data_IF_804928573895
#
_entry.id   IF_804928573895
#
_cell.length_a   1.000
_cell.length_b   1.000
_cell.length_c   1.000
_cell.angle_alpha   90.00
_cell.angle_beta   90.00
_cell.angle_gamma   90.00
#
_symmetry.space_group_name_H-M   'P 1'
#
loop_
_entity.id
_entity.type
_entity.pdbx_description
1 polymer ?
#
# COMPACT_ATOMS: atom_id res chain seq x y z
N UNK A 1 79.46 -13.18 -56.57
CA UNK A 1 78.63 -12.18 -57.32
C UNK A 1 77.59 -13.29 -56.77
N UNK A 2 77.19 -12.53 -55.58
CA UNK A 2 75.93 -13.45 -55.02
C UNK A 2 74.85 -12.10 -54.11
N UNK A 3 73.63 -11.64 -54.55
CA UNK A 3 72.92 -11.05 -53.72
C UNK A 3 72.19 -11.36 -53.03
N UNK A 4 72.37 -11.27 -51.65
CA UNK A 4 71.55 -11.57 -50.31
C UNK A 4 70.86 -10.92 -50.05
N UNK A 5 69.19 -10.95 -50.56
CA UNK A 5 68.07 -10.57 -50.04
C UNK A 5 67.35 -10.40 -48.76
N UNK A 6 66.92 -9.58 -47.83
CA UNK A 6 66.69 -9.98 -46.60
C UNK A 6 64.93 -10.06 -46.62
N UNK A 7 64.67 -11.18 -45.73
CA UNK A 7 63.33 -11.38 -45.73
C UNK A 7 62.52 -10.30 -44.92
N UNK A 8 61.76 -10.02 -45.33
CA UNK A 8 61.14 -8.94 -44.18
C UNK A 8 59.56 -9.76 -43.25
N UNK A 9 59.70 -9.95 -41.98
CA UNK A 9 59.05 -10.90 -41.19
C UNK A 9 58.12 -9.40 -40.54
N UNK A 10 56.38 -10.16 -41.08
CA UNK A 10 55.12 -9.74 -41.33
C UNK A 10 55.02 -9.80 -39.52
N UNK A 11 55.18 -9.10 -38.72
CA UNK A 11 54.19 -9.12 -37.07
C UNK A 11 52.79 -8.70 -37.58
N UNK A 12 51.71 -9.70 -37.32
CA UNK A 12 50.30 -9.57 -37.27
C UNK A 12 49.94 -8.95 -35.99
N UNK A 13 49.43 -7.23 -35.64
CA UNK A 13 49.10 -7.37 -34.36
C UNK A 13 47.51 -7.82 -34.82
N UNK A 14 46.89 -8.77 -33.75
CA UNK A 14 45.84 -9.07 -33.18
C UNK A 14 45.19 -8.02 -32.43
N UNK A 15 44.55 -7.07 -32.89
CA UNK A 15 43.47 -6.21 -32.06
C UNK A 15 42.17 -6.93 -31.26
N UNK A 16 42.65 -7.19 -30.24
CA UNK A 16 41.63 -8.05 -29.43
C UNK A 16 40.39 -6.92 -29.21
N UNK A 17 39.27 -6.68 -30.01
CA UNK A 17 38.07 -5.33 -29.69
C UNK A 17 37.39 -6.29 -28.74
N UNK A 18 37.82 -6.12 -27.40
CA UNK A 18 36.39 -5.79 -25.98
C UNK A 18 35.07 -5.05 -26.53
N UNK A 19 34.10 -5.66 -27.35
CA UNK A 19 32.97 -5.06 -27.05
C UNK A 19 32.28 -5.00 -25.36
N UNK A 20 32.42 -3.94 -24.94
CA UNK A 20 32.03 -4.08 -23.53
C UNK A 20 30.18 -3.76 -24.69
N UNK A 21 29.73 -4.49 -23.78
CA UNK A 21 27.90 -4.18 -23.88
C UNK A 21 27.79 -3.25 -23.14
N UNK A 22 27.93 -1.76 -23.43
CA UNK A 22 27.21 -0.79 -22.76
C UNK A 22 25.61 -1.14 -23.27
N UNK A 23 24.89 -1.21 -21.75
CA UNK A 23 23.41 -1.09 -21.47
C UNK A 23 23.50 0.43 -22.25
N UNK A 24 22.68 0.44 -23.41
CA UNK A 24 21.98 1.72 -24.02
C UNK A 24 20.84 1.68 -23.21
N UNK A 25 20.86 2.67 -21.94
CA UNK A 25 19.40 3.06 -21.46
C UNK A 25 18.71 3.71 -23.12
N UNK A 26 17.65 3.64 -23.43
CA UNK A 26 16.73 4.40 -23.74
C UNK A 26 16.67 5.95 -23.98
N UNK A 27 17.03 7.22 -24.33
CA UNK A 27 16.45 8.50 -23.90
C UNK A 27 15.31 8.37 -23.41
N UNK A 28 15.30 9.12 -22.11
CA UNK A 28 13.46 9.03 -21.24
C UNK A 28 12.81 9.32 -22.73
N UNK A 29 11.34 9.18 -22.76
CA UNK A 29 10.39 9.85 -23.38
C UNK A 29 9.92 10.89 -23.21
N UNK A 30 9.78 12.19 -24.36
CA UNK A 30 9.59 13.24 -23.79
C UNK A 30 8.75 13.58 -23.06
N UNK A 31 7.64 12.87 -23.32
CA UNK A 31 6.31 12.25 -22.20
C UNK A 31 6.10 12.50 -20.61
N UNK A 32 7.03 11.08 -20.21
CA UNK A 32 6.89 10.70 -19.33
C UNK A 32 6.20 10.02 -19.15
N UNK A 33 5.53 9.69 -18.04
CA UNK A 33 4.79 7.97 -17.44
C UNK A 33 3.72 9.52 -16.61
N UNK A 34 2.11 8.85 -16.56
CA UNK A 34 1.23 9.17 -15.91
C UNK A 34 0.84 7.88 -15.02
N UNK A 35 0.64 8.15 -13.95
CA UNK A 35 0.60 7.54 -12.72
C UNK A 35 -0.96 7.58 -12.04
N UNK A 36 -1.96 6.85 -12.11
CA UNK A 36 -3.39 6.71 -11.18
C UNK A 36 -2.72 6.42 -9.85
N UNK A 37 -3.17 7.59 -9.22
CA UNK A 37 -2.49 7.45 -7.66
C UNK A 37 -3.96 7.47 -7.10
N UNK A 38 -4.44 6.25 -6.48
CA UNK A 38 -4.80 6.30 -5.01
C UNK A 38 -4.15 6.26 -3.76
N UNK A 39 -2.76 6.34 -3.78
CA UNK A 39 -2.12 6.26 -2.36
C UNK A 39 -1.80 7.90 -2.11
N UNK A 40 -1.61 8.31 -0.54
CA UNK A 40 -1.45 9.57 0.00
C UNK A 40 -0.28 10.54 -0.94
N UNK A 41 -0.72 11.35 -1.24
CA UNK A 41 -0.46 12.59 -2.52
C UNK A 41 0.98 12.67 -1.99
N UNK A 42 1.09 13.44 -0.41
CA UNK A 42 2.42 13.00 -0.02
C UNK A 42 3.49 12.55 -0.03
N UNK A 43 3.26 11.66 -0.01
CA UNK A 43 4.14 10.54 0.17
C UNK A 43 4.45 10.24 -1.55
N UNK A 44 3.53 10.09 -2.54
CA UNK A 44 3.52 9.99 -4.00
C UNK A 44 4.72 11.18 -4.52
N UNK A 45 4.11 12.46 -4.40
CA UNK A 45 5.19 13.69 -4.33
C UNK A 45 6.69 13.61 -4.02
N UNK A 46 6.56 12.41 -3.03
CA UNK A 46 7.80 13.09 -2.25
C UNK A 46 8.47 11.62 -3.16
N UNK A 47 7.85 10.32 -3.12
CA UNK A 47 8.70 9.60 -4.59
C UNK A 47 8.76 10.15 -5.98
N UNK A 48 7.88 10.69 -6.45
CA UNK A 48 7.74 11.70 -7.72
C UNK A 48 9.19 12.45 -8.44
N UNK A 49 9.18 13.25 -6.77
CA UNK A 49 10.03 14.06 -6.91
C UNK A 49 11.58 13.76 -6.78
N UNK A 50 11.95 12.12 -5.81
CA UNK A 50 13.23 11.72 -5.87
C UNK A 50 13.22 10.92 -7.26
N UNK A 51 12.54 10.29 -7.57
CA UNK A 51 12.77 9.37 -8.83
C UNK A 51 13.05 10.32 -10.32
N UNK A 52 11.84 11.48 -10.12
CA UNK A 52 12.32 12.49 -11.31
C UNK A 52 13.97 13.01 -11.12
N UNK A 53 14.33 13.51 -10.15
CA UNK A 53 15.64 13.63 -9.52
C UNK A 53 16.69 13.14 -10.25
N UNK A 54 16.77 11.79 -9.87
CA UNK A 54 17.70 10.67 -10.24
C UNK A 54 17.51 10.33 -11.64
N UNK A 55 16.54 10.04 -12.56
CA UNK A 55 16.30 9.37 -13.55
C UNK A 55 16.47 10.45 -14.62
N UNK A 56 15.44 11.14 -14.40
CA UNK A 56 15.32 12.80 -15.55
C UNK A 56 13.33 12.55 -15.65
N UNK A 57 13.29 10.83 -15.46
CA UNK A 57 11.77 10.89 -15.93
C UNK A 57 10.98 11.25 -15.49
N UNK A 58 10.11 12.37 -15.98
CA UNK A 58 8.47 12.85 -15.35
C UNK A 58 7.55 11.79 -14.98
N UNK A 59 6.28 12.84 -13.89
CA UNK A 59 5.78 11.50 -14.03
C UNK A 59 4.70 12.55 -13.75
N UNK A 60 3.35 12.37 -14.46
CA UNK A 60 1.97 12.93 -14.18
C UNK A 60 1.45 12.27 -13.26
N UNK A 61 0.71 12.76 -12.41
CA UNK A 61 -0.09 12.01 -11.06
C UNK A 61 -1.28 13.00 -11.54
N UNK A 62 -2.43 11.67 -11.18
CA UNK A 62 -4.17 11.49 -11.35
C UNK A 62 -4.04 11.48 -10.24
N UNK A 63 -4.68 12.00 -9.45
CA UNK A 63 -5.26 11.53 -7.76
C UNK A 63 -6.69 11.29 -7.52
N UNK A 64 -6.89 10.41 -7.16
CA UNK A 64 -8.27 10.07 -6.91
C UNK A 64 -8.69 9.27 -5.49
N UNK A 65 -9.28 8.46 -5.27
CA UNK A 65 -9.45 6.78 -4.00
C UNK A 65 -9.53 5.97 -4.97
N UNK A 66 -9.14 4.94 -4.08
CA UNK A 66 -8.74 3.16 -4.32
C UNK A 66 -10.08 3.33 -5.35
N UNK A 67 -11.47 3.14 -4.55
CA UNK A 67 -12.59 2.33 -5.28
C UNK A 67 -12.63 3.45 -6.54
N UNK A 68 -12.72 5.05 -6.57
CA UNK A 68 -12.84 5.64 -8.14
C UNK A 68 -11.60 5.25 -8.69
N UNK A 69 -10.53 5.24 -8.72
CA UNK A 69 -9.39 5.03 -9.55
C UNK A 69 -9.54 3.24 -9.89
N UNK A 70 -9.75 2.43 -9.26
CA UNK A 70 -10.13 0.91 -9.65
C UNK A 70 -10.71 0.68 -10.79
N UNK A 71 -12.29 1.44 -10.09
CA UNK A 71 -13.47 1.22 -11.40
C UNK A 71 -13.19 2.20 -12.80
N UNK A 72 -12.45 3.07 -12.46
CA UNK A 72 -12.23 3.89 -13.85
C UNK A 72 -11.22 2.99 -14.85
N UNK A 73 -10.00 2.60 -14.03
CA UNK A 73 -8.94 1.73 -14.92
C UNK A 73 -9.70 0.94 -15.27
N UNK A 74 -10.26 0.25 -14.93
CA UNK A 74 -11.48 -1.48 -14.97
C UNK A 74 -12.74 -1.05 -15.96
N UNK A 75 -13.06 0.15 -16.36
CA UNK A 75 -13.48 1.26 -17.47
C UNK A 75 -12.71 1.74 -18.31
N UNK A 76 -12.00 1.82 -18.69
CA UNK A 76 -10.99 2.77 -19.32
C UNK A 76 -10.61 0.84 -20.44
N UNK A 77 -9.83 0.39 -19.24
CA UNK A 77 -9.43 -0.66 -19.79
C UNK A 77 -8.47 -0.78 -20.77
N UNK A 78 -8.07 -1.67 -22.20
CA UNK A 78 -6.85 -1.25 -22.78
C UNK A 78 -6.84 0.21 -23.42
N UNK A 79 -7.98 0.92 -23.08
CA UNK A 79 -8.07 2.45 -23.82
C UNK A 79 -7.04 3.72 -22.84
N UNK A 80 -6.76 3.05 -21.04
CA UNK A 80 -6.74 3.68 -20.07
C UNK A 80 -4.88 4.44 -20.73
N UNK A 81 -5.54 5.83 -20.09
CA UNK A 81 -3.69 6.38 -20.19
C UNK A 81 -2.25 6.10 -19.22
N UNK A 82 -3.33 5.39 -17.97
CA UNK A 82 -2.09 5.07 -17.61
C UNK A 82 -1.30 4.29 -17.49
N UNK A 83 -0.15 4.60 -17.29
CA UNK A 83 1.19 3.24 -17.14
C UNK A 83 1.56 2.90 -15.84
N UNK A 84 0.93 3.39 -14.79
CA UNK A 84 1.03 2.95 -13.07
C UNK A 84 -0.17 3.37 -12.47
N UNK A 85 -0.61 2.01 -11.31
CA UNK A 85 -1.61 2.50 -10.47
C UNK A 85 -1.16 2.05 -9.24
N UNK A 86 -1.06 2.93 -8.28
CA UNK A 86 -0.93 3.05 -7.15
C UNK A 86 -1.69 3.65 -5.95
N UNK A 87 -2.29 2.54 -5.13
CA UNK A 87 -3.52 2.54 -4.58
C UNK A 87 -3.00 2.11 -2.84
N UNK A 88 -3.73 3.01 -1.94
CA UNK A 88 -3.91 2.72 -0.80
C UNK A 88 -3.98 1.66 -0.38
N UNK A 89 -5.23 0.66 -0.78
CA UNK A 89 -5.89 -0.39 -0.03
C UNK A 89 -5.53 -1.15 -1.16
N UNK A 90 -4.97 -2.78 -0.78
CA UNK A 90 -4.81 -4.12 -1.83
C UNK A 90 -6.48 -3.99 -2.42
N UNK A 91 -7.90 -3.81 -1.83
CA UNK A 91 -8.65 -4.54 -2.42
C UNK A 91 -9.09 -3.67 -4.27
N UNK A 92 -8.72 -2.55 -4.21
CA UNK A 92 -8.91 -1.76 -5.40
C UNK A 92 -7.96 -2.36 -6.77
N UNK A 93 -6.82 -2.63 -5.85
CA UNK A 93 -5.48 -3.73 -6.53
C UNK A 93 -5.65 -4.73 -7.20
N UNK A 94 -6.52 -5.30 -6.55
CA UNK A 94 -7.45 -6.95 -6.65
C UNK A 94 -8.49 -6.93 -7.53
N UNK A 95 -9.43 -5.66 -7.52
CA UNK A 95 -9.86 -5.71 -8.47
C UNK A 95 -9.67 -5.36 -9.82
N UNK A 96 -8.53 -4.73 -10.20
CA UNK A 96 -7.91 -4.29 -11.52
C UNK A 96 -6.73 -5.54 -11.91
N UNK A 97 -6.37 -6.20 -10.99
CA UNK A 97 -5.91 -7.26 -11.37
C UNK A 97 -6.64 -8.57 -12.21
N UNK A 98 -7.97 -8.64 -11.48
CA UNK A 98 -8.98 -9.83 -11.65
C UNK A 98 -9.72 -9.44 -13.40
N UNK A 99 -9.62 -7.97 -13.81
CA UNK A 99 -9.59 -7.41 -15.45
C UNK A 99 -8.49 -7.89 -16.06
N UNK A 100 -7.65 -7.88 -15.56
CA UNK A 100 -6.56 -8.88 -16.20
C UNK A 100 -5.86 -7.20 -16.92
N UNK A 101 -6.03 -6.33 -16.29
CA UNK A 101 -4.94 -4.91 -16.70
C UNK A 101 -3.67 -5.20 -16.44
N UNK A 102 -2.87 -5.60 -15.45
CA UNK A 102 -1.74 -5.49 -15.60
C UNK A 102 -0.77 -6.11 -16.00
N UNK A 103 0.65 -5.82 -16.57
CA UNK A 103 1.78 -6.53 -16.83
C UNK A 103 2.10 -7.33 -15.62
N UNK A 104 2.94 -8.59 -15.87
CA UNK A 104 4.19 -8.71 -14.93
C UNK A 104 4.83 -7.67 -14.22
N UNK A 105 5.53 -7.53 -12.82
CA UNK A 105 6.32 -7.06 -12.44
C UNK A 105 7.50 -7.21 -12.95
N UNK A 106 8.60 -6.63 -13.21
CA UNK A 106 9.54 -7.21 -13.23
C UNK A 106 10.34 -7.70 -12.39
N UNK A 107 11.11 -9.06 -12.37
CA UNK A 107 12.17 -9.82 -11.77
C UNK A 107 12.65 -8.87 -10.38
N UNK A 108 13.65 -8.21 -11.04
CA UNK A 108 14.44 -7.26 -10.21
C UNK A 108 13.69 -6.20 -9.29
N UNK A 109 12.19 -5.78 -9.66
CA UNK A 109 11.74 -5.17 -8.40
C UNK A 109 11.06 -6.08 -7.36
N UNK A 110 10.90 -7.88 -8.00
CA UNK A 110 9.68 -8.43 -7.03
C UNK A 110 10.59 -9.10 -5.86
N UNK A 111 12.43 -8.94 -6.58
CA UNK A 111 12.89 -9.08 -5.83
C UNK A 111 13.52 -8.65 -4.25
N UNK A 112 13.01 -7.23 -4.60
CA UNK A 112 13.33 -6.51 -3.63
C UNK A 112 12.14 -5.94 -2.61
N UNK A 113 10.98 -7.19 -2.73
CA UNK A 113 9.98 -7.21 -1.56
C UNK A 113 9.73 -8.69 -1.24
N UNK A 114 9.45 -8.39 0.31
CA UNK A 114 9.63 -10.28 0.75
C UNK A 114 8.39 -10.99 0.10
N UNK A 115 7.98 -11.84 -0.05
CA UNK A 115 6.96 -12.73 -0.69
C UNK A 115 5.72 -12.94 0.46
N UNK A 116 5.69 -12.07 1.57
CA UNK A 116 4.49 -12.03 2.40
C UNK A 116 3.71 -10.39 1.91
N UNK A 117 4.47 -9.76 0.83
CA UNK A 117 4.09 -8.40 0.73
C UNK A 117 3.74 -8.06 -0.97
N UNK A 118 3.44 -9.98 -1.30
CA UNK A 118 2.78 -9.37 -2.60
C UNK A 118 2.38 -10.70 -3.16
N UNK A 119 1.54 -10.39 -4.31
CA UNK A 119 0.53 -12.25 -4.74
C UNK A 119 2.02 -13.12 -5.10
N UNK A 120 1.46 -14.41 -5.20
CA UNK A 120 2.44 -14.89 -6.14
C UNK A 120 2.19 -15.17 -7.39
N UNK A 121 1.44 -14.56 -8.01
CA UNK A 121 1.44 -14.65 -9.89
C UNK A 121 2.15 -13.17 -10.22
N UNK A 122 2.81 -12.67 -9.00
CA UNK A 122 3.85 -11.15 -9.63
C UNK A 122 3.13 -10.08 -10.38
N UNK A 123 1.90 -9.71 -10.77
CA UNK A 123 1.52 -8.84 -11.47
C UNK A 123 1.28 -7.11 -10.69
N UNK A 124 1.24 -7.67 -9.49
CA UNK A 124 1.87 -5.99 -8.53
C UNK A 124 2.57 -6.58 -6.96
N UNK A 125 2.84 -5.63 -6.57
CA UNK A 125 3.76 -5.66 -5.50
C UNK A 125 3.32 -4.72 -4.65
N UNK A 126 3.21 -4.98 -3.28
CA UNK A 126 3.30 -4.10 -1.86
C UNK A 126 4.34 -2.94 -1.86
N UNK A 127 3.67 -1.20 -2.12
CA UNK A 127 4.94 -0.78 -1.88
C UNK A 127 5.12 0.28 -0.53
N UNK A 128 4.09 -0.25 0.27
CA UNK A 128 3.81 0.52 1.84
C UNK A 128 2.59 -0.32 2.51
N UNK A 129 3.17 -0.29 4.09
CA UNK A 129 1.58 -1.19 4.69
C UNK A 129 1.57 -0.07 5.72
N UNK A 130 -0.03 -0.58 6.52
CA UNK A 130 -0.67 0.14 7.63
C UNK A 130 -1.08 -0.83 8.39
N UNK A 131 -0.95 -0.26 9.47
CA UNK A 131 -1.70 -1.62 11.04
C UNK A 131 -3.00 -1.26 10.91
N UNK A 132 -3.93 -1.87 10.97
CA UNK A 132 -4.95 -1.91 11.71
C UNK A 132 -4.88 -1.79 13.47
N UNK A 133 -5.93 -0.85 13.94
CA UNK A 133 -5.55 -0.75 15.56
C UNK A 133 -7.18 0.00 16.09
N UNK A 134 -7.33 -0.16 17.06
CA UNK A 134 -8.21 0.17 18.11
C UNK A 134 -7.68 1.80 18.51
N UNK A 135 -8.14 2.66 18.36
CA UNK A 135 -7.68 4.13 18.97
C UNK A 135 -8.96 4.53 20.12
N UNK A 136 -7.90 4.77 21.31
CA UNK A 136 -8.99 4.90 22.68
C UNK A 136 -8.71 5.98 23.16
N UNK A 137 -9.84 7.00 23.92
CA UNK A 137 -9.46 7.91 24.87
C UNK A 137 -9.16 7.51 26.23
N UNK A 138 -7.96 7.67 26.96
CA UNK A 138 -7.23 7.17 27.82
C UNK A 138 -7.86 7.71 28.85
N UNK A 139 -9.03 8.66 29.25
CA UNK A 139 -9.69 8.78 29.93
C UNK A 139 -11.06 8.24 30.15
N UNK A 140 -11.37 7.52 29.46
CA UNK A 140 -12.45 7.00 29.24
C UNK A 140 -12.53 5.28 29.25
N UNK A 141 -11.37 4.78 28.88
CA UNK A 141 -11.34 3.48 28.30
C UNK A 141 -10.19 2.61 29.30
N UNK A 142 -10.12 1.82 30.20
CA UNK A 142 -8.74 1.59 31.22
C UNK A 142 -8.06 0.49 29.90
N UNK A 143 -7.24 0.62 29.83
CA UNK A 143 -6.24 -1.29 29.23
C UNK A 143 -7.07 -2.35 29.53
N UNK A 144 -7.72 -2.60 30.62
CA UNK A 144 -7.65 -3.82 31.07
C UNK A 144 -9.65 -4.16 30.44
N UNK A 145 -10.00 -3.14 29.83
CA UNK A 145 -11.33 -2.91 29.19
C UNK A 145 -11.11 -3.11 27.67
N UNK A 146 -10.05 -2.86 27.20
CA UNK A 146 -10.25 -2.87 25.80
C UNK A 146 -10.25 -4.44 24.89
N UNK A 147 -11.07 -3.74 23.89
CA UNK A 147 -11.62 -4.88 23.48
C UNK A 147 -10.48 -6.15 22.65
N UNK A 148 -10.46 -7.42 23.13
CA UNK A 148 -9.36 -8.44 22.90
C UNK A 148 -9.34 -8.73 21.52
N UNK A 149 -10.58 -8.67 20.85
CA UNK A 149 -10.58 -9.18 19.47
C UNK A 149 -11.32 -7.73 18.55
N UNK A 150 -10.82 -7.53 17.09
CA UNK A 150 -12.08 -6.90 16.68
C UNK A 150 -13.33 -7.41 16.67
N UNK A 151 -13.02 -8.84 16.62
CA UNK A 151 -15.21 -9.35 16.73
C UNK A 151 -15.45 -9.07 17.71
N UNK A 152 -15.16 -8.87 18.84
CA UNK A 152 -16.03 -8.21 20.13
C UNK A 152 -16.70 -7.54 20.49
N UNK A 153 -16.73 -6.29 19.53
CA UNK A 153 -17.04 -5.24 18.76
C UNK A 153 -18.35 -5.34 18.47
N UNK A 154 -18.81 -6.33 17.76
CA UNK A 154 -20.41 -7.00 17.77
C UNK A 154 -21.16 -6.94 18.69
N UNK A 155 -20.07 -7.44 19.57
CA UNK A 155 -21.04 -7.37 21.23
C UNK A 155 -21.83 -6.45 21.86
N UNK A 156 -23.44 -6.59 22.41
CA UNK A 156 -24.15 -5.87 22.77
C UNK A 156 -23.41 -4.90 23.87
N UNK A 157 -22.49 -5.10 24.25
CA UNK A 157 -21.42 -4.63 25.33
C UNK A 157 -20.47 -3.11 24.71
N UNK A 158 -20.56 -3.37 23.26
CA UNK A 158 -20.05 -2.01 22.78
C UNK A 158 -20.85 -1.65 22.19
N UNK A 159 -21.88 -1.15 22.73
CA UNK A 159 -23.25 -0.51 21.68
C UNK A 159 -22.95 0.72 21.86
N UNK A 160 -22.50 1.96 21.71
CA UNK A 160 -22.68 3.21 21.21
C UNK A 160 -21.10 3.86 22.15
N UNK A 161 -20.45 2.55 22.25
CA UNK A 161 -18.92 2.89 23.28
C UNK A 161 -17.46 2.81 21.99
N UNK A 162 -18.21 2.77 20.24
CA UNK A 162 -16.86 2.88 19.58
C UNK A 162 -17.51 3.29 18.33
N UNK A 163 -15.94 3.74 17.06
CA UNK A 163 -16.62 4.10 15.71
C UNK A 163 -15.49 3.33 14.72
N UNK A 164 -16.23 4.32 13.71
CA UNK A 164 -15.62 3.78 12.43
C UNK A 164 -15.82 4.28 11.15
N UNK A 165 -15.34 4.04 10.30
CA UNK A 165 -15.64 4.99 8.50
C UNK A 165 -15.75 3.60 7.59
N UNK A 166 -17.12 3.07 7.82
CA UNK A 166 -17.17 2.12 6.92
C UNK A 166 -17.49 2.21 5.39
N UNK A 167 -18.19 3.75 4.73
CA UNK A 167 -18.03 4.71 3.84
C UNK A 167 -16.10 4.20 3.08
N UNK A 168 -15.18 4.46 4.07
CA UNK A 168 -13.77 4.61 3.63
C UNK A 168 -13.27 3.46 2.85
N UNK A 169 -12.22 3.15 2.19
CA UNK A 169 -11.99 2.19 1.73
C UNK A 169 -10.90 1.91 2.73
N UNK A 170 -10.39 2.53 3.63
CA UNK A 170 -9.47 1.76 5.03
C UNK A 170 -10.44 0.55 5.64
N UNK A 171 -11.51 1.11 6.05
CA UNK A 171 -12.29 0.19 6.78
C UNK A 171 -12.91 -0.55 5.45
N UNK A 172 -12.83 -1.07 4.53
CA UNK A 172 -13.78 -1.41 3.60
C UNK A 172 -12.23 -2.80 3.33
N UNK A 173 -11.38 -2.35 3.40
CA UNK A 173 -9.87 -2.82 3.37
C UNK A 173 -9.78 -3.88 4.97
N UNK A 174 -10.50 -3.79 5.84
CA UNK A 174 -10.06 -4.66 7.26
C UNK A 174 -10.84 -5.05 6.96
N UNK A 175 -12.56 -5.25 6.44
CA UNK A 175 -13.38 -5.93 5.98
C UNK A 175 -13.53 -7.10 5.41
N UNK A 176 -12.69 -6.74 3.96
CA UNK A 176 -12.37 -7.42 3.32
C UNK A 176 -11.16 -8.66 4.13
N UNK A 177 -10.38 -8.20 5.03
CA UNK A 177 -9.11 -8.97 5.54
C UNK A 177 -10.51 -10.10 6.56
N UNK A 178 -11.24 -9.30 7.39
CA UNK A 178 -12.49 -10.30 8.36
C UNK A 178 -13.35 -10.87 7.21
N UNK A 179 -13.59 -10.99 5.69
CA UNK A 179 -14.19 -12.06 5.45
C UNK A 179 -12.92 -13.36 4.56
N UNK A 180 -11.70 -12.84 4.51
CA UNK A 180 -10.86 -13.96 4.20
C UNK A 180 -10.49 -14.96 5.49
N UNK A 181 -10.85 -14.03 6.35
CA UNK A 181 -9.90 -14.91 7.78
C UNK A 181 -11.14 -15.85 8.77
N UNK A 182 -12.40 -15.08 8.32
CA UNK A 182 -13.50 -15.55 9.20
C UNK A 182 -14.51 -16.56 8.31
N UNK A 183 -14.44 -15.72 6.69
CA UNK A 183 -15.93 -16.22 5.89
C UNK A 183 -17.29 -15.55 6.29
N UNK A 184 -17.85 -15.58 4.89
CA UNK A 184 -18.62 -14.48 4.64
C UNK A 184 -20.23 -14.58 6.12
N UNK A 185 -20.26 -15.53 6.65
CA UNK A 185 -21.99 -15.63 7.52
C UNK A 185 -20.94 -15.00 8.66
N UNK A 186 -19.74 -15.02 9.19
CA UNK A 186 -19.14 -14.66 10.60
C UNK A 186 -19.00 -13.12 10.10
N UNK A 187 -18.31 -12.39 8.75
CA UNK A 187 -18.44 -11.43 8.50
C UNK A 187 -19.35 -10.70 8.53
N UNK A 188 -20.88 -11.45 8.01
CA UNK A 188 -21.91 -10.34 7.76
C UNK A 188 -22.71 -9.83 9.68
N UNK A 189 -22.53 -11.41 10.53
CA UNK A 189 -22.76 -11.12 11.03
C UNK A 189 -22.28 -9.98 12.78
N UNK A 190 -20.64 -9.73 12.44
CA UNK A 190 -19.90 -8.85 12.82
C UNK A 190 -20.20 -7.78 12.42
N UNK A 191 -20.89 -6.96 11.15
CA UNK A 191 -21.23 -5.95 10.06
C UNK A 191 -22.43 -5.61 10.80
N UNK A 192 -23.57 -6.68 11.36
CA UNK A 192 -24.70 -6.32 11.99
C UNK A 192 -24.75 -5.71 13.10
N UNK A 193 -23.44 -6.51 13.58
CA UNK A 193 -23.65 -5.91 14.96
C UNK A 193 -22.56 -4.68 15.05
N UNK A 194 -22.06 -4.55 14.01
CA UNK A 194 -21.35 -2.89 13.57
C UNK A 194 -22.32 -1.94 13.74
N UNK A 195 -23.59 -2.52 12.72
CA UNK A 195 -24.64 -1.55 12.55
C UNK A 195 -25.09 -1.10 14.05
N UNK A 196 -25.31 -1.91 14.41
CA UNK A 196 -26.30 -1.76 15.80
C UNK A 196 -25.62 -1.04 17.12
N UNK A 197 -23.71 -1.39 17.26
CA UNK A 197 -23.33 -1.07 18.25
C UNK A 197 -22.27 0.34 17.66
N UNK A 198 -22.02 -0.13 16.73
CA UNK A 198 -21.02 1.41 16.31
C UNK A 198 -21.61 3.23 15.85
N UNK A 199 -21.01 4.02 15.91
CA UNK A 199 -20.91 5.30 15.17
C UNK A 199 -20.28 5.24 14.21
N UNK A 200 -21.28 5.80 12.73
CA UNK A 200 -20.57 5.87 11.77
C UNK A 200 -19.85 7.25 11.70
N UNK A 201 -18.68 7.43 10.96
CA UNK A 201 -17.75 8.75 10.51
C UNK A 201 -17.59 8.84 9.42
N UNK A 202 -17.72 10.23 8.83
CA UNK A 202 -17.12 10.01 7.67
C UNK A 202 -15.62 10.10 7.61
N UNK A 203 -14.26 9.44 7.43
CA UNK A 203 -13.24 9.31 7.55
C UNK A 203 -12.79 9.05 8.57
N UNK A 204 -11.52 8.66 8.67
CA UNK A 204 -10.68 8.05 10.18
C UNK A 204 -10.14 9.09 11.26
N UNK A 205 -9.66 9.95 10.41
CA UNK A 205 -9.58 11.47 10.68
C UNK A 205 -10.54 12.15 11.60
N UNK A 206 -11.81 11.76 11.41
CA UNK A 206 -12.85 12.47 12.19
C UNK A 206 -13.06 11.15 13.41
N UNK A 207 -12.87 10.22 12.81
CA UNK A 207 -13.12 9.01 14.11
C UNK A 207 -12.04 8.96 15.32
N UNK A 208 -10.48 9.43 14.45
CA UNK A 208 -9.94 10.13 15.77
C UNK A 208 -10.05 10.92 16.79
N UNK A 209 -10.88 12.29 15.91
CA UNK A 209 -11.08 13.61 16.77
C UNK A 209 -12.36 13.17 17.64
N UNK A 210 -13.05 12.25 17.15
CA UNK A 210 -14.61 12.31 18.02
C UNK A 210 -13.64 11.48 19.11
N UNK A 211 -13.16 10.48 18.82
CA UNK A 211 -12.37 9.76 20.43
C UNK A 211 -11.33 10.85 21.32
N UNK A 212 -10.74 11.53 20.30
CA UNK A 212 -9.93 12.34 21.91
C UNK A 212 -10.73 13.15 22.30
N UNK A 213 -11.57 13.69 21.92
CA UNK A 213 -12.70 14.50 22.33
C UNK A 213 -13.41 14.18 23.38
N UNK A 214 -13.48 12.52 23.49
CA UNK A 214 -14.39 11.64 24.32
C UNK A 214 -15.44 11.61 23.80
N UNK A 215 -16.28 11.79 22.90
CA UNK A 215 -17.44 12.11 22.08
C UNK A 215 -17.68 10.41 22.18
N UNK A 216 -16.76 9.73 22.09
CA UNK A 216 -16.75 7.99 21.66
C UNK A 216 -15.97 7.48 22.84
N UNK A 217 -15.79 6.10 22.82
CA UNK A 217 -14.32 5.57 24.29
C UNK A 217 -13.65 5.73 23.12
N UNK A 218 -13.93 4.27 21.83
CA UNK A 218 -12.71 4.49 21.09
C UNK A 218 -12.78 4.03 19.34
N UNK A 219 -12.50 3.19 18.94
CA UNK A 219 -12.69 3.40 17.33
C UNK A 219 -11.46 2.93 16.39
N UNK A 220 -12.26 1.87 15.30
CA UNK A 220 -11.38 1.40 14.09
C UNK A 220 -10.57 1.83 13.01
N UNK A 221 -9.16 2.47 13.22
CA UNK A 221 -8.60 3.08 12.23
C UNK A 221 -7.25 2.83 11.81
N UNK A 222 -7.15 3.19 11.16
CA UNK A 222 -5.07 2.54 10.88
C UNK A 222 -4.22 3.63 11.89
N UNK A 223 -3.57 3.04 11.96
CA UNK A 223 -2.26 3.64 13.14
C UNK A 223 -1.73 4.89 12.71
N UNK A 224 -1.48 5.24 11.31
CA UNK A 224 -0.78 6.52 10.85
C UNK A 224 -1.87 7.53 11.17
N UNK A 225 -3.07 7.51 11.72
CA UNK A 225 -3.47 8.95 11.38
C UNK A 225 -3.32 9.71 12.48
N UNK A 226 -3.01 8.90 14.26
CA UNK A 226 -2.38 9.69 14.93
C UNK A 226 -0.98 10.04 14.67
N UNK A 227 -0.31 9.21 14.59
CA UNK A 227 1.36 9.62 14.22
C UNK A 227 1.29 10.62 13.39
N UNK A 228 0.38 11.29 12.24
CA UNK A 228 0.18 12.29 11.69
C UNK A 228 -0.01 13.16 12.10
N UNK A 229 -1.44 13.21 12.98
CA UNK A 229 -1.49 13.92 13.95
C UNK A 229 -0.61 14.56 14.70
N UNK A 230 -0.12 13.94 15.65
CA UNK A 230 1.16 14.05 16.47
C UNK A 230 1.82 14.69 15.92
N UNK A 231 2.64 14.32 14.30
CA UNK A 231 3.49 15.06 13.82
C UNK A 231 3.59 16.35 13.62
N UNK A 232 2.30 16.96 13.76
CA UNK A 232 1.57 18.24 13.24
C UNK A 232 1.25 18.97 14.54
N UNK A 233 0.26 19.22 15.30
CA UNK A 233 -0.12 19.59 16.38
C UNK A 233 0.07 18.94 17.62
N UNK A 234 -0.70 17.50 17.19
CA UNK A 234 -1.17 16.21 18.15
C UNK A 234 -2.58 16.84 18.92
N UNK A 235 -3.14 18.05 18.03
CA UNK A 235 -4.53 18.51 18.76
C UNK A 235 -5.66 17.07 18.82
N UNK A 236 -5.85 16.42 17.90
CA UNK A 236 -6.69 15.43 17.61
C UNK A 236 -6.27 14.05 18.28
N UNK A 237 -5.04 14.16 18.95
CA UNK A 237 -4.83 12.74 19.62
C UNK A 237 -4.35 12.52 20.41
N UNK A 238 -4.10 13.96 21.66
CA UNK A 238 -3.16 13.77 22.68
C UNK A 238 -4.54 13.32 23.77
N UNK A 239 -5.33 13.14 23.78
CA UNK A 239 -6.07 12.36 24.81
C UNK A 239 -6.28 10.53 24.13
N UNK A 240 -5.52 10.34 23.21
CA UNK A 240 -5.48 8.99 22.96
C UNK A 240 -4.44 8.31 23.05
N UNK A 241 -4.75 6.89 23.00
CA UNK A 241 -3.74 5.39 22.61
C UNK A 241 -4.24 4.71 21.73
N UNK A 242 -2.78 4.25 21.29
CA UNK A 242 -3.47 3.20 19.87
C UNK A 242 -3.18 1.50 21.20
N UNK A 243 -4.03 1.11 20.53
CA UNK A 243 -4.44 -0.63 21.12
C UNK A 243 -4.44 -1.37 19.54
N UNK A 244 -3.28 -2.41 20.22
CA UNK A 244 -2.96 -3.39 18.33
C UNK A 244 -3.47 -4.28 19.02
N UNK A 245 -4.43 -5.11 18.62
CA UNK A 245 -4.68 -6.93 18.48
C UNK A 245 -3.24 -7.16 18.19
N UNK A 246 -4.26 -8.82 18.76
CA UNK A 246 -2.41 -9.54 19.08
C UNK A 246 -3.10 -10.93 18.54
N UNK A 247 -2.41 -11.80 18.80
CA UNK A 247 -2.62 -12.86 18.47
C UNK A 247 -3.30 -13.79 17.36
N UNK A 248 -2.90 -13.28 16.28
CA UNK A 248 -3.34 -13.04 14.63
C UNK A 248 -4.82 -12.88 14.57
N UNK A 249 -5.30 -11.94 15.41
CA UNK A 249 -6.43 -11.66 15.30
C UNK A 249 -7.04 -11.04 14.11
N UNK A 250 -7.86 -10.60 13.39
CA UNK A 250 -8.50 -9.95 12.47
C UNK A 250 -8.04 -8.89 12.59
N UNK A 251 -8.03 -8.23 14.00
CA UNK A 251 -7.81 -6.59 14.24
C UNK A 251 -6.47 -6.41 14.71
N UNK A 252 -5.45 -7.56 13.98
CA UNK A 252 -4.37 -7.17 14.04
C UNK A 252 -3.95 -7.09 12.47
N UNK A 253 -4.76 -7.19 11.47
CA UNK A 253 -4.49 -6.91 9.48
C UNK A 253 -3.54 -5.80 9.99
N UNK A 254 -2.56 -6.34 8.60
CA UNK A 254 -1.78 -5.00 8.42
C UNK A 254 -2.08 -4.97 6.76
N UNK A 255 -2.56 -4.40 6.27
CA UNK A 255 -3.35 -3.46 4.66
C UNK A 255 -1.90 -3.35 4.34
N UNK A 256 -1.86 -3.68 3.05
CA UNK A 256 -0.62 -3.58 1.78
C UNK A 256 -1.37 -1.89 0.50
N UNK A 257 -0.39 -1.10 0.55
CA UNK A 257 -0.47 -0.60 -0.58
C UNK A 257 -0.12 -1.13 -1.55
N UNK A 258 -0.60 -1.19 -2.86
CA UNK A 258 0.02 -1.55 -3.97
C UNK A 258 0.28 -0.83 -5.30
N UNK A 259 1.37 -1.41 -5.99
CA UNK A 259 1.71 -0.40 -7.06
C UNK A 259 2.08 -1.33 -8.36
N UNK A 260 1.18 -1.41 -9.10
CA UNK A 260 1.42 -2.17 -10.85
C UNK A 260 1.39 -1.06 -12.20
N UNK A 261 2.06 -2.03 -12.98
CA UNK A 261 2.09 -1.39 -14.04
C UNK A 261 0.94 -1.80 -15.45
N UNK A 262 0.71 -0.94 -15.99
CA UNK A 262 -0.91 -1.11 -16.66
C UNK A 262 -0.05 -2.12 -18.13
N UNK A 263 -0.67 -3.10 -18.72
CA UNK A 263 -0.78 -3.69 -19.24
C UNK A 263 -0.80 -3.01 -20.87
N UNK A 264 -1.49 -1.84 -20.70
CA UNK A 264 -2.15 -0.68 -21.81
C UNK A 264 -1.12 0.45 -22.02
N UNK A 265 0.37 0.68 -20.89
CA UNK A 265 1.08 1.37 -21.19
C UNK A 265 1.87 1.52 -22.42
N UNK A 266 2.14 2.71 -23.00
CA UNK A 266 3.09 2.71 -23.87
C UNK A 266 4.95 2.96 -23.56
N UNK A 267 5.09 3.00 -22.26
CA UNK A 267 6.54 3.45 -21.29
C UNK A 267 6.28 2.28 -20.43
N UNK A 268 6.13 1.01 -20.58
CA UNK A 268 6.44 -0.31 -20.04
C UNK A 268 7.63 -0.25 -18.90
N UNK A 269 9.13 0.29 -19.84
CA UNK A 269 10.30 0.36 -19.63
C UNK A 269 10.43 1.28 -18.08
N UNK A 270 9.70 2.69 -18.38
CA UNK A 270 9.91 3.72 -17.36
C UNK A 270 9.10 3.77 -16.23
N UNK A 271 8.07 3.11 -16.89
CA UNK A 271 6.70 2.51 -15.69
C UNK A 271 7.71 1.49 -14.38
N UNK A 272 8.12 0.36 -15.10
CA UNK A 272 9.08 -0.49 -14.33
C UNK A 272 9.87 -0.08 -13.66
N UNK A 273 10.86 0.90 -14.47
CA UNK A 273 11.20 1.55 -13.65
C UNK A 273 11.25 2.63 -12.75
N UNK A 274 10.15 3.35 -12.37
CA UNK A 274 9.15 3.73 -11.13
C UNK A 274 8.53 3.00 -10.47
N UNK A 275 8.40 1.89 -10.34
CA UNK A 275 7.73 0.94 -9.40
C UNK A 275 8.75 0.64 -9.04
N UNK A 276 10.32 -0.24 -9.56
CA UNK A 276 11.71 -0.85 -8.76
C UNK A 276 12.20 0.12 -8.12
N UNK A 277 11.91 1.56 -8.53
CA UNK A 277 12.96 2.91 -7.31
C UNK A 277 12.00 3.07 -6.22
N UNK A 278 10.29 2.81 -6.52
CA UNK A 278 9.52 2.74 -4.65
C UNK A 278 9.84 2.07 -4.09
N UNK A 279 9.77 0.69 -4.76
CA UNK A 279 10.30 -0.42 -4.26
C UNK A 279 11.47 -0.63 -3.79
N UNK A 280 12.65 0.20 -4.02
CA UNK A 280 14.10 0.43 -3.86
C UNK A 280 14.18 0.62 -2.27
N UNK A 281 15.62 0.78 -2.43
CA UNK A 281 16.34 1.68 -1.06
C UNK A 281 15.75 3.02 -0.98
N UNK A 282 16.02 4.37 -1.92
CA UNK A 282 15.49 5.20 -1.96
C UNK A 282 13.96 5.80 -1.66
N UNK A 283 13.24 4.67 -2.43
CA UNK A 283 11.63 4.88 -2.00
C UNK A 283 11.25 4.81 -1.10
N UNK A 284 11.90 3.18 -0.46
CA UNK A 284 11.77 3.07 0.50
C UNK A 284 11.99 3.47 2.00
N UNK A 285 13.39 4.52 1.38
CA UNK A 285 13.79 5.59 2.70
C UNK A 285 13.01 6.91 3.52
N UNK A 286 12.17 7.00 2.16
CA UNK A 286 11.25 7.97 2.38
C UNK A 286 10.27 7.55 2.94
N UNK A 287 9.26 6.95 2.78
CA UNK A 287 8.43 6.11 4.43
C UNK A 287 9.23 6.06 5.84
N UNK A 288 10.68 5.25 5.88
CA UNK A 288 11.50 5.62 7.28
C UNK A 288 11.60 7.17 7.70
N UNK A 289 11.77 8.10 6.61
CA UNK A 289 12.16 9.25 7.15
C UNK A 289 11.03 10.53 6.98
N UNK A 290 10.29 9.98 6.58
CA UNK A 290 8.76 11.06 6.33
C UNK A 290 7.41 10.62 7.62
N UNK A 291 7.20 11.44 6.88
CA UNK A 291 5.77 11.70 7.87
C UNK A 291 4.23 11.13 7.28
N UNK A 292 4.76 10.62 6.41
CA UNK A 292 2.95 9.18 6.27
C UNK A 292 3.34 8.18 7.20
N UNK A 293 3.59 7.52 8.01
CA UNK A 293 4.28 6.36 9.10
C UNK A 293 3.61 5.60 8.66
N UNK A 294 3.66 5.26 7.32
CA UNK A 294 3.26 3.89 6.93
C UNK A 294 4.45 2.98 6.69
N UNK A 295 4.71 1.68 7.18
CA UNK A 295 5.83 0.85 6.90
C UNK A 295 6.56 0.83 6.03
N UNK A 296 7.46 0.65 6.01
CA UNK A 296 8.46 -0.01 4.85
C UNK A 296 8.34 -1.42 4.56
N UNK A 297 8.01 -2.00 3.47
CA UNK A 297 7.86 -2.97 3.16
C UNK A 297 9.19 -3.86 2.12
N UNK A 298 10.02 -3.34 1.80
CA UNK A 298 11.62 -3.83 1.49
C UNK A 298 12.16 -4.09 1.76
N UNK A 299 12.70 -5.20 1.38
CA UNK A 299 13.50 -6.74 2.32
C UNK A 299 14.33 -6.24 3.16
N UNK A 300 14.84 -5.38 3.32
CA UNK A 300 16.51 -4.83 4.02
C UNK A 300 15.73 -3.31 4.13
N UNK A 301 14.71 -2.75 3.91
CA UNK A 301 13.97 -1.51 4.50
C UNK A 301 13.89 -1.22 5.84
N UNK A 302 14.06 -0.21 6.62
CA UNK A 302 13.55 -0.50 7.78
C UNK A 302 12.15 1.12 7.66
N UNK A 303 11.17 0.91 8.78
CA UNK A 303 10.42 1.67 9.09
C UNK A 303 10.77 2.77 10.06
N UNK A 304 9.98 3.73 10.26
CA UNK A 304 9.97 4.80 10.59
C UNK A 304 10.31 4.66 12.59
N UNK A 305 10.99 4.67 12.93
CA UNK A 305 11.75 4.27 14.48
C UNK A 305 10.78 4.49 15.80
N UNK A 306 9.50 5.46 15.63
CA UNK A 306 8.43 5.64 16.07
C UNK A 306 7.48 4.45 15.83
N UNK A 307 7.11 3.52 15.07
CA UNK A 307 6.52 2.69 14.86
C UNK A 307 6.64 1.45 15.89
N UNK A 308 5.88 0.89 16.04
CA UNK A 308 6.18 -0.38 16.84
C UNK A 308 6.08 -1.07 15.49
N UNK A 309 7.59 -2.33 15.44
CA UNK A 309 8.07 -2.91 14.22
C UNK A 309 7.39 -4.01 13.56
N UNK A 310 6.86 -4.02 12.41
CA UNK A 310 5.96 -5.07 11.59
C UNK A 310 6.30 -6.54 12.35
N UNK A 311 7.53 -7.22 12.86
CA UNK A 311 7.62 -8.40 13.39
C UNK A 311 6.73 -8.55 14.48
N UNK A 312 6.20 -7.14 15.87
CA UNK A 312 5.45 -7.10 17.03
C UNK A 312 4.52 -7.35 16.65
N UNK A 313 3.49 -6.88 15.39
CA UNK A 313 2.04 -6.61 15.66
C UNK A 313 1.58 -7.99 15.61
N UNK A 314 2.18 -9.15 15.20
CA UNK A 314 1.70 -10.69 15.56
C UNK A 314 0.35 -10.55 14.44
N UNK A 315 0.62 -9.92 13.53
CA UNK A 315 -0.54 -10.20 12.44
C UNK A 315 -0.63 -11.49 11.83
N UNK A 316 -2.06 -11.66 11.17
CA UNK A 316 -2.79 -12.45 10.82
C UNK A 316 -2.23 -12.88 9.23
N UNK A 317 -1.83 -13.79 8.72
CA UNK A 317 -1.43 -14.44 7.19
C UNK A 317 -2.53 -14.04 6.44
N UNK A 318 -2.99 -12.89 5.55
CA UNK A 318 -3.98 -12.49 4.61
C UNK A 318 -3.06 -12.38 3.34
N UNK A 319 -3.57 -13.42 2.49
CA UNK A 319 -3.69 -13.58 1.18
C UNK A 319 -3.98 -11.98 0.54
N UNK A 320 -3.69 -11.17 0.03
CA UNK A 320 -3.92 -9.60 -0.50
C UNK A 320 -4.59 -9.76 -1.75
N UNK A 321 -4.14 -11.05 -2.47
CA UNK A 321 -4.56 -10.93 -4.03
C UNK A 321 -6.31 -11.53 -3.77
N UNK A 322 -7.00 -12.15 -2.50
CA UNK A 322 -8.09 -12.40 -2.03
C UNK A 322 -9.11 -11.26 -1.47
N UNK A 323 -8.56 -10.22 -1.62
CA UNK A 323 -9.33 -9.04 -0.90
C UNK A 323 -10.56 -8.60 -1.51
N UNK A 324 -11.21 -9.54 -1.93
CA UNK A 324 -12.53 -9.10 -2.74
C UNK A 324 -13.80 -8.08 -2.53
N UNK A 325 -12.96 -6.73 -3.11
CA UNK A 325 -14.18 -5.54 -2.76
C UNK A 325 -15.36 -5.86 -3.34
N UNK A 326 -16.37 -6.27 -4.36
CA UNK A 326 -17.32 -6.82 -4.60
C UNK A 326 -18.12 -7.63 -3.63
N UNK A 327 -17.71 -8.68 -3.08
CA UNK A 327 -18.47 -9.08 -1.95
C UNK A 327 -18.45 -7.86 -0.60
N UNK A 328 -17.10 -7.65 0.06
CA UNK A 328 -17.26 -6.73 0.93
C UNK A 328 -18.31 -5.74 0.67
N UNK A 329 -18.27 -5.11 -0.66
CA UNK A 329 -19.51 -4.36 -0.63
C UNK A 329 -20.93 -4.62 -0.81
N UNK A 330 -21.19 -6.21 -1.59
CA UNK A 330 -22.30 -6.69 -1.03
C UNK A 330 -23.27 -7.23 0.15
N UNK A 331 -21.67 -7.63 1.11
CA UNK A 331 -22.44 -7.25 2.62
C UNK A 331 -22.36 -6.67 3.91
N UNK A 332 -21.66 -5.55 3.25
CA UNK A 332 -21.87 -4.54 3.95
C UNK A 332 -23.17 -3.63 3.40
N UNK A 333 -23.53 -3.83 2.17
CA UNK A 333 -25.36 -3.55 1.76
C UNK A 333 -26.19 -4.15 2.78
N UNK A 334 -25.96 -5.20 2.70
CA UNK A 334 -26.89 -6.27 3.04
C UNK A 334 -26.92 -6.17 4.72
N UNK A 335 -25.98 -5.52 5.40
CA UNK A 335 -25.64 -5.18 6.81
C UNK A 335 -26.31 -3.64 7.38
N UNK A 336 -26.76 -2.95 6.02
CA UNK A 336 -27.09 -1.64 5.82
C UNK A 336 -26.25 -0.88 6.47
N UNK A 337 -24.91 -0.96 6.07
CA UNK A 337 -23.59 0.20 6.51
C UNK A 337 -23.56 1.12 5.35
N UNK A 338 -23.54 0.29 4.01
CA UNK A 338 -23.60 1.34 2.88
C UNK A 338 -25.17 1.33 1.97
#
# INVERSE_FOLDING_TARGET
MNHRRPSFLKIALLATALMGAGHVFAAPSSDGIVVYNAQHETLTKAWVEGFTHETGIKVTLRNGDDSEMGNQLVQEGAASPADVFLTENSPAMVLVDNAGLFTPVAPSTLEQIGSAYRPAHGKWVGIAARSTVFVYNKSKLAEADLPKSLMDLASPSWKGRWAGSPAGADFQAIVAAVLELKGEAATLEWLKGMKANATAYRGNSAVLKAVNAGQIEGGVIYHYYSFVDQSKTGENSKNTSLHYFKHKDPGAFVSLSGGAVLASSKHQEEAQAFLKWITGKEGQAILKNGNSFEYAVGQKAESNPKLVPLAQLDAPVVDASRLNSKKVVELMTQAGLL
#
